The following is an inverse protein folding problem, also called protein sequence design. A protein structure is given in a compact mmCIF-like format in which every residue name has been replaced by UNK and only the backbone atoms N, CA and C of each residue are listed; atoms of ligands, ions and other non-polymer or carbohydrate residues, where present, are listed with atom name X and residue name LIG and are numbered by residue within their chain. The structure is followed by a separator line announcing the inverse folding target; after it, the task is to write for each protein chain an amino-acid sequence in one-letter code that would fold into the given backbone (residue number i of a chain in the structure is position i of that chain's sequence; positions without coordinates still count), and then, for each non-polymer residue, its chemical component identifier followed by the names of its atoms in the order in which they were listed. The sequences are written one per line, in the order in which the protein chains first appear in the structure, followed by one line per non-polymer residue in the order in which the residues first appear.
data_IF_308854184910
#
_entry.id   IF_308854184910
#
_cell.length_a   1.000
_cell.length_b   1.000
_cell.length_c   1.000
_cell.angle_alpha   90.00
_cell.angle_beta   90.00
_cell.angle_gamma   90.00
#
_symmetry.space_group_name_H-M   'P 1'
#
loop_
_entity.id
_entity.type
_entity.pdbx_description
1 polymer ?
#
# COMPACT_ATOMS: atom_id res chain seq x y z
N UNK A 1 18.24 2.41 -2.95
CA UNK A 1 16.72 3.25 -3.77
C UNK A 1 16.51 1.84 -4.36
N UNK A 2 15.05 1.13 -5.01
CA UNK A 2 14.78 -0.37 -5.12
C UNK A 2 15.31 -0.27 -6.68
N UNK A 3 15.48 1.14 -7.64
CA UNK A 3 16.31 0.49 -8.87
C UNK A 3 17.29 -0.25 -8.61
N UNK A 4 17.90 0.17 -7.29
CA UNK A 4 19.69 -0.16 -7.42
C UNK A 4 19.67 -1.87 -7.36
N UNK A 5 18.59 -2.40 -6.43
CA UNK A 5 18.99 -3.96 -6.56
C UNK A 5 18.62 -4.76 -7.41
N UNK A 6 19.03 -5.35 -8.00
CA UNK A 6 19.16 -6.64 -9.45
C UNK A 6 17.89 -7.14 -8.71
N UNK A 7 17.55 -7.36 -7.29
CA UNK A 7 16.42 -8.65 -7.02
C UNK A 7 15.23 -8.15 -7.25
N UNK A 8 14.99 -6.99 -7.20
CA UNK A 8 13.69 -6.07 -7.23
C UNK A 8 12.97 -5.92 -8.72
N UNK A 9 14.43 -5.77 -9.79
CA UNK A 9 14.02 -5.55 -11.39
C UNK A 9 13.31 -6.28 -11.63
N UNK A 10 12.93 -8.09 -11.60
CA UNK A 10 12.44 -9.01 -12.16
C UNK A 10 11.24 -9.06 -11.91
N UNK A 11 10.03 -8.73 -12.33
CA UNK A 11 8.51 -9.62 -11.34
C UNK A 11 8.92 -10.75 -11.48
N UNK A 12 7.66 -10.75 -9.96
CA UNK A 12 7.23 -9.99 -9.42
C UNK A 12 8.34 -8.71 -8.39
N UNK A 13 9.42 -9.59 -8.46
CA UNK A 13 10.64 -8.96 -7.52
C UNK A 13 10.63 -8.87 -5.63
N UNK A 14 9.82 -10.15 -5.56
CA UNK A 14 9.71 -10.37 -4.26
C UNK A 14 10.69 -11.15 -3.28
N UNK A 15 10.83 -10.73 -2.44
CA UNK A 15 12.27 -10.84 -1.09
C UNK A 15 11.18 -11.22 -0.04
N UNK A 16 11.94 -12.15 0.96
CA UNK A 16 11.16 -12.50 2.31
C UNK A 16 11.22 -11.18 3.32
N UNK A 17 9.81 -10.96 3.41
CA UNK A 17 10.03 -10.08 4.63
C UNK A 17 10.32 -9.94 6.54
N UNK A 18 11.09 -9.37 6.94
CA UNK A 18 11.40 -9.38 8.52
C UNK A 18 10.29 -9.61 9.53
N UNK A 19 9.91 -10.00 10.32
CA UNK A 19 8.81 -10.02 11.02
C UNK A 19 8.33 -8.88 11.51
N UNK A 20 7.09 -8.40 11.41
CA UNK A 20 7.24 -6.94 11.68
C UNK A 20 7.07 -5.57 11.39
N UNK A 21 8.12 -6.14 9.88
CA UNK A 21 8.18 -5.05 9.03
C UNK A 21 7.82 -4.43 8.25
N UNK A 22 6.33 -4.23 8.14
CA UNK A 22 5.54 -4.01 7.26
C UNK A 22 4.74 -2.89 7.28
N UNK A 23 4.96 -1.87 8.87
CA UNK A 23 4.72 -1.11 9.17
C UNK A 23 5.90 -0.14 9.10
N UNK A 24 5.73 1.32 8.59
CA UNK A 24 7.36 1.93 8.78
C UNK A 24 6.59 3.36 9.47
N UNK A 25 7.72 4.25 9.93
CA UNK A 25 7.67 5.62 10.48
C UNK A 25 8.56 6.25 9.94
N UNK A 26 8.32 7.08 9.04
CA UNK A 26 9.90 8.19 8.22
C UNK A 26 9.77 10.04 8.65
N UNK A 27 10.65 10.63 8.29
CA UNK A 27 10.71 11.72 8.56
C UNK A 27 9.39 12.62 7.51
N UNK A 28 8.31 12.21 6.96
CA UNK A 28 7.33 12.46 6.05
C UNK A 28 6.15 12.54 6.64
N UNK A 29 6.45 11.38 8.08
CA UNK A 29 5.02 10.71 8.92
C UNK A 29 4.01 11.92 9.09
N UNK A 30 4.56 12.78 9.67
CA UNK A 30 3.33 14.47 10.43
C UNK A 30 2.61 14.89 8.91
N UNK A 31 3.67 15.19 8.10
CA UNK A 31 3.09 15.80 6.51
C UNK A 31 1.86 14.59 5.75
N UNK A 32 2.21 13.42 5.75
CA UNK A 32 1.52 12.48 5.66
C UNK A 32 0.32 12.08 5.47
N UNK A 33 0.47 11.70 7.06
CA UNK A 33 -0.72 11.99 8.61
C UNK A 33 -1.78 12.77 8.07
N UNK A 34 -1.10 14.36 8.12
CA UNK A 34 -2.13 15.18 7.56
C UNK A 34 -3.07 15.38 6.39
N UNK A 35 -2.52 15.10 5.48
CA UNK A 35 -2.65 14.67 3.97
C UNK A 35 -3.66 13.54 3.91
N UNK A 36 -3.31 12.30 4.98
CA UNK A 36 -4.92 11.36 5.12
C UNK A 36 -5.47 11.80 5.94
N UNK A 37 -5.87 12.17 6.57
CA UNK A 37 -7.02 12.76 7.67
C UNK A 37 -7.61 14.11 6.67
N UNK A 38 -7.26 14.67 6.08
CA UNK A 38 -7.60 15.67 4.88
C UNK A 38 -8.39 14.56 4.18
N UNK A 39 -8.19 13.72 3.19
CA UNK A 39 -9.01 12.68 2.35
C UNK A 39 -9.66 12.17 2.94
N UNK A 40 -9.62 11.76 3.93
CA UNK A 40 -10.37 11.10 5.20
C UNK A 40 -11.59 12.03 5.17
N UNK A 41 -11.56 13.09 5.65
CA UNK A 41 -12.80 14.43 5.63
C UNK A 41 -13.25 14.55 4.79
N UNK A 42 -12.39 14.67 3.72
CA UNK A 42 -12.99 15.50 2.36
C UNK A 42 -13.78 14.43 1.00
N UNK A 43 -13.13 13.22 1.29
CA UNK A 43 -13.49 12.51 0.42
C UNK A 43 -13.47 10.67 0.93
N UNK A 44 -14.41 10.43 2.30
CA UNK A 44 -14.18 8.97 2.42
C UNK A 44 -14.63 8.13 1.80
N UNK A 45 -15.44 8.55 0.57
CA UNK A 45 -16.02 7.50 -0.19
C UNK A 45 -14.60 6.53 -1.11
N UNK A 46 -13.32 8.16 -1.70
CA UNK A 46 -12.57 7.65 -2.57
C UNK A 46 -11.70 6.97 -1.67
N UNK A 47 -11.44 6.99 -0.96
CA UNK A 47 -10.23 6.08 0.16
C UNK A 47 -10.26 5.30 1.11
N UNK A 48 -11.53 4.97 0.99
CA UNK A 48 -12.28 4.15 2.23
C UNK A 48 -13.26 2.98 1.17
N UNK A 49 -13.54 2.04 1.53
CA UNK A 49 -14.57 0.51 1.32
C UNK A 49 -14.15 -0.51 2.02
N UNK A 50 -14.77 -1.10 2.78
CA UNK A 50 -15.22 -2.04 3.17
C UNK A 50 -16.36 -3.04 3.10
N UNK A 51 -15.93 -3.95 2.31
CA UNK A 51 -17.33 -5.45 2.12
C UNK A 51 -17.84 -5.57 3.02
N UNK A 52 -19.22 -6.37 3.83
CA UNK A 52 -19.27 -7.04 4.88
C UNK A 52 -18.65 -7.94 5.43
N UNK A 53 -18.02 -8.88 4.19
CA UNK A 53 -17.39 -9.99 5.19
C UNK A 53 -16.11 -9.96 5.28
N UNK A 54 -15.38 -8.64 5.35
CA UNK A 54 -13.67 -8.28 5.89
C UNK A 54 -14.05 -7.42 6.82
N UNK A 55 -15.51 -7.84 7.48
CA UNK A 55 -15.13 -7.01 9.04
C UNK A 55 -14.09 -7.77 9.83
N UNK A 56 -14.31 -8.91 9.88
CA UNK A 56 -13.78 -10.07 11.10
C UNK A 56 -11.83 -9.37 10.80
N UNK A 57 -11.32 -9.22 9.38
CA UNK A 57 -10.18 -9.23 8.56
C UNK A 57 -9.74 -7.69 9.15
N UNK A 58 -10.73 -6.68 9.22
CA UNK A 58 -10.00 -5.38 9.46
C UNK A 58 -9.79 -5.53 10.78
N UNK A 59 -10.86 -6.37 11.94
CA UNK A 59 -10.57 -5.83 13.07
C UNK A 59 -9.28 -6.57 13.24
N UNK A 60 -9.08 -7.85 13.02
CA UNK A 60 -7.98 -8.62 13.31
C UNK A 60 -6.49 -7.41 12.44
N UNK A 61 -6.58 -6.79 11.31
CA UNK A 61 -5.47 -6.23 11.30
C UNK A 61 -5.26 -5.09 11.86
N UNK A 62 -6.23 -4.38 12.92
CA UNK A 62 -6.44 -3.37 13.41
C UNK A 62 -5.72 -3.84 14.86
N UNK A 63 -5.78 -4.96 15.43
CA UNK A 63 -5.67 -5.94 16.33
C UNK A 63 -3.53 -5.80 15.81
N UNK A 64 -3.31 -6.32 14.59
CA UNK A 64 -2.06 -6.96 14.37
C UNK A 64 -1.24 -5.43 14.47
N UNK A 65 -1.73 -4.69 13.45
CA UNK A 65 -0.99 -3.13 13.65
C UNK A 65 -1.03 -2.00 15.09
N UNK A 66 -1.61 -2.45 15.85
CA UNK A 66 -1.71 -2.11 17.08
C UNK A 66 -0.60 -2.65 18.09
N UNK A 67 -0.30 -3.66 17.73
CA UNK A 67 1.36 -4.67 18.73
C UNK A 67 2.56 -4.36 18.07
N UNK A 68 2.12 -3.39 16.60
CA UNK A 68 3.77 -3.10 16.21
C UNK A 68 3.49 -1.44 16.45
N UNK A 69 2.79 -1.01 17.08
CA UNK A 69 2.68 0.49 17.36
C UNK A 69 3.95 1.01 18.45
N UNK A 70 3.59 0.58 19.70
CA UNK A 70 4.97 0.87 20.74
C UNK A 70 6.76 0.90 20.24
N UNK A 71 6.83 -0.35 19.12
CA UNK A 71 7.76 -0.61 18.78
C UNK A 71 8.05 0.91 17.83
N UNK A 72 7.65 1.19 16.71
CA UNK A 72 7.41 2.87 16.02
C UNK A 72 7.18 4.22 16.82
N UNK A 73 7.24 3.87 17.96
CA UNK A 73 7.38 5.23 18.78
C UNK A 73 5.84 5.80 19.24
N UNK A 74 5.37 5.14 19.00
CA UNK A 74 3.43 5.42 19.44
C UNK A 74 4.07 4.98 21.09
N UNK A 75 2.92 5.87 21.54
CA UNK A 75 2.60 5.64 23.03
C UNK A 75 0.82 5.17 23.64
N UNK A 76 0.34 4.27 24.17
CA UNK A 76 -0.76 4.18 24.24
C UNK A 76 -0.98 5.26 25.68
N UNK A 77 -2.10 6.14 24.72
CA UNK A 77 -2.87 7.08 25.98
C UNK A 77 -4.45 6.84 25.61
N UNK A 78 -4.70 6.31 27.31
CA UNK A 78 -5.92 5.69 27.40
C UNK A 78 -6.78 4.58 26.31
N UNK A 79 -7.80 5.20 25.61
CA UNK A 79 -8.39 3.95 24.61
C UNK A 79 -7.55 4.84 23.14
N UNK A 80 -6.71 5.10 23.03
CA UNK A 80 -5.98 5.78 22.07
C UNK A 80 -4.30 5.59 21.97
N UNK A 81 -4.01 6.48 20.99
CA UNK A 81 -2.55 5.93 20.82
C UNK A 81 -2.08 7.92 20.74
N UNK A 82 -1.04 7.77 21.38
CA UNK A 82 -0.24 9.55 20.55
C UNK A 82 0.78 8.77 19.81
N UNK A 83 0.84 9.45 18.57
CA UNK A 83 1.85 9.05 17.81
C UNK A 83 3.00 9.82 17.32
N UNK A 84 4.04 9.69 16.81
CA UNK A 84 5.26 10.29 16.34
C UNK A 84 4.95 11.50 16.24
N UNK A 85 3.91 11.91 15.63
CA UNK A 85 3.97 13.86 15.46
C UNK A 85 3.67 14.16 17.01
N UNK A 86 3.17 13.48 18.01
CA UNK A 86 2.69 14.24 19.20
C UNK A 86 1.08 14.51 19.06
N UNK A 87 0.34 14.35 17.83
CA UNK A 87 -0.97 13.67 17.91
C UNK A 87 -1.75 12.49 18.94
N UNK A 88 -2.75 12.58 19.10
CA UNK A 88 -3.17 11.48 20.04
C UNK A 88 -4.66 11.23 19.13
N UNK A 89 -4.36 10.12 18.93
CA UNK A 89 -5.76 9.20 17.93
C UNK A 89 -6.40 8.37 18.91
N UNK A 90 -7.71 8.51 19.01
CA UNK A 90 -8.71 7.78 19.63
C UNK A 90 -8.93 6.34 18.78
N UNK A 91 -8.97 4.84 19.34
CA UNK A 91 -9.08 3.58 18.37
C UNK A 91 -10.85 3.46 18.30
N UNK A 92 -11.20 3.44 17.60
CA UNK A 92 -12.49 3.12 16.59
C UNK A 92 -12.80 1.70 16.40
N UNK A 93 -13.16 1.02 17.04
CA UNK A 93 -13.32 -0.59 16.68
C UNK A 93 -14.63 -0.63 15.47
N UNK A 94 -15.59 0.57 15.89
CA UNK A 94 -16.60 0.84 14.80
C UNK A 94 -16.11 0.99 13.38
N UNK A 95 -14.85 1.38 13.25
CA UNK A 95 -14.33 1.65 12.09
C UNK A 95 -12.58 1.68 12.28
N UNK A 96 -12.59 0.35 11.74
CA UNK A 96 -11.27 0.02 12.13
C UNK A 96 -10.39 0.21 10.65
N UNK A 97 -10.39 0.35 9.22
CA UNK A 97 -9.51 0.82 8.19
C UNK A 97 -9.77 2.61 8.99
N UNK A 98 -10.44 2.94 9.27
CA UNK A 98 -10.40 4.56 9.41
C UNK A 98 -9.86 4.76 10.03
N UNK A 99 -9.77 4.29 11.47
CA UNK A 99 -8.64 4.19 12.60
C UNK A 99 -7.77 4.03 12.13
N UNK A 100 -7.02 2.77 11.32
CA UNK A 100 -5.68 2.64 10.71
C UNK A 100 -5.48 3.66 9.97
N UNK A 101 -5.89 4.12 9.06
CA UNK A 101 -5.55 5.41 8.18
C UNK A 101 -5.16 6.77 8.93
N UNK A 102 -5.36 7.05 10.08
CA UNK A 102 -5.20 8.00 11.09
C UNK A 102 -3.95 7.89 12.04
N UNK A 103 -3.44 6.65 12.05
CA UNK A 103 -2.62 6.08 12.80
C UNK A 103 -1.05 5.71 12.00
N UNK A 104 -1.46 5.25 10.68
CA UNK A 104 0.09 4.41 10.21
C UNK A 104 -0.22 5.43 8.23
N UNK A 105 1.21 5.80 7.90
CA UNK A 105 1.42 6.08 6.68
C UNK A 105 0.85 5.24 5.19
N UNK A 106 1.14 3.59 5.62
CA UNK A 106 0.83 2.63 4.75
C UNK A 106 -0.95 2.95 4.13
N UNK A 107 -0.89 2.76 2.96
CA UNK A 107 -1.99 2.19 2.00
C UNK A 107 -2.65 1.50 2.90
N UNK A 108 -3.38 0.60 3.32
CA UNK A 108 -3.48 -0.61 3.88
C UNK A 108 -5.35 -1.27 3.00
N UNK A 109 -4.68 -2.33 2.34
CA UNK A 109 -5.75 -3.27 1.39
C UNK A 109 -5.82 -4.74 1.98
N UNK A 110 -7.27 -5.00 2.25
CA UNK A 110 -7.53 -6.74 2.43
C UNK A 110 -7.90 -7.38 1.16
N UNK A 111 -6.90 -8.52 1.42
CA UNK A 111 -7.33 -9.60 0.10
C UNK A 111 -7.92 -11.03 1.24
N UNK A 112 -8.84 -11.25 0.75
CA UNK A 112 -9.74 -12.92 1.39
C UNK A 112 -10.04 -13.55 -0.13
N UNK A 113 -9.88 -14.87 0.24
CA UNK A 113 -10.22 -15.58 -0.70
C UNK A 113 -11.33 -15.82 -0.99
N UNK A 114 -12.03 -15.69 -2.61
CA UNK A 114 -12.86 -15.72 -2.95
C UNK A 114 -13.81 -17.29 -3.76
N UNK A 115 -14.85 -17.39 -3.56
CA UNK A 115 -15.58 -18.39 -4.30
C UNK A 115 -14.67 -18.88 -5.48
N UNK A 116 -14.15 -18.34 -6.17
CA UNK A 116 -13.24 -19.18 -7.41
C UNK A 116 -12.03 -19.18 -6.97
N UNK A 117 -11.72 -19.28 -5.59
CA UNK A 117 -9.91 -19.05 -5.23
C UNK A 117 -9.44 -17.89 -5.01
N UNK A 118 -9.71 -17.23 -5.82
CA UNK A 118 -9.07 -15.70 -6.14
C UNK A 118 -9.27 -15.12 -5.23
N UNK A 119 -7.80 -14.37 -4.86
CA UNK A 119 -8.25 -13.31 -3.97
C UNK A 119 -8.84 -11.84 -4.16
N UNK A 120 -9.91 -11.55 -3.44
CA UNK A 120 -10.39 -10.30 -4.08
C UNK A 120 -10.16 -9.29 -2.99
N UNK A 121 -10.27 -8.09 -3.21
CA UNK A 121 -10.01 -6.82 -2.49
C UNK A 121 -11.19 -6.60 -1.63
N UNK A 122 -11.36 -6.90 -0.76
CA UNK A 122 -12.61 -6.74 0.35
C UNK A 122 -12.94 -5.62 0.88
N UNK A 123 -11.28 -5.29 1.71
CA UNK A 123 -11.43 -3.41 2.32
C UNK A 123 -10.31 -3.25 1.93
N UNK A 124 -9.99 -1.89 1.76
CA UNK A 124 -9.15 -1.12 2.13
C UNK A 124 -9.08 0.60 2.68
N UNK A 125 -8.37 0.97 3.33
CA UNK A 125 -7.96 2.43 3.59
C UNK A 125 -6.60 2.88 2.07
N UNK A 126 -7.15 3.41 1.39
CA UNK A 126 -6.07 3.88 0.31
C UNK A 126 -5.79 5.54 0.03
N UNK A 127 -5.72 6.19 0.65
CA UNK A 127 -5.20 7.63 0.49
C UNK A 127 -4.28 8.29 -0.22
N UNK A 128 -3.25 7.19 -0.92
CA UNK A 128 -1.78 7.55 -1.65
C UNK A 128 -2.19 6.51 -3.20
N UNK A 129 -3.28 6.50 -3.53
CA UNK A 129 -3.02 6.03 -4.90
C UNK A 129 -2.37 5.97 -5.68
N UNK A 130 -1.58 5.35 -6.54
CA UNK A 130 -0.64 5.48 -7.83
C UNK A 130 -1.50 4.98 -8.94
N UNK A 131 -2.17 6.26 -9.49
CA UNK A 131 -3.07 5.23 -11.09
C UNK A 131 -4.10 4.74 -10.95
N UNK A 132 -4.77 4.34 -9.88
CA UNK A 132 -6.07 3.76 -9.77
C UNK A 132 -7.27 3.98 -8.53
N UNK A 133 -8.53 3.87 -8.87
CA UNK A 133 -9.34 4.17 -7.85
C UNK A 133 -10.13 2.99 -7.34
N UNK A 134 -10.36 3.23 -5.95
CA UNK A 134 -10.77 2.19 -5.56
C UNK A 134 -12.08 1.27 -5.40
N UNK A 135 -12.50 2.35 -5.34
CA UNK A 135 -14.19 1.94 -6.41
C UNK A 135 -14.14 1.55 -7.66
N UNK A 136 -13.33 1.39 -8.49
CA UNK A 136 -13.13 0.40 -9.61
C UNK A 136 -12.98 -1.14 -9.35
N UNK A 137 -12.02 -1.48 -8.20
CA UNK A 137 -11.67 -2.34 -7.52
C UNK A 137 -12.08 -3.33 -6.78
N UNK A 138 -12.60 -2.60 -6.12
CA UNK A 138 -13.63 -3.00 -4.55
C UNK A 138 -14.06 -4.29 -4.82
N UNK A 139 -14.46 -5.25 -4.33
CA UNK A 139 -15.15 -6.21 -5.09
C UNK A 139 -14.49 -7.46 -5.80
N UNK A 140 -13.69 -6.89 -6.37
CA UNK A 140 -13.17 -8.19 -7.64
C UNK A 140 -11.61 -8.40 -7.03
N UNK A 141 -11.64 -9.69 -7.82
CA UNK A 141 -10.19 -10.52 -7.93
C UNK A 141 -8.98 -10.33 -8.07
N UNK A 142 -8.02 -10.66 -7.80
CA UNK A 142 -6.77 -10.15 -8.49
C UNK A 142 -6.70 -10.81 -10.14
N UNK A 143 -7.36 -10.81 -10.70
CA UNK A 143 -7.35 -10.98 -11.81
C UNK A 143 -7.84 -9.66 -12.75
N UNK A 144 -9.66 -9.36 -12.16
CA UNK A 144 -10.09 -8.19 -12.26
C UNK A 144 -9.39 -7.27 -12.21
N UNK A 145 -8.60 -6.95 -11.07
CA UNK A 145 -7.98 -5.76 -10.81
C UNK A 145 -7.00 -5.34 -11.28
N UNK A 146 -6.50 -6.41 -12.51
CA UNK A 146 -4.91 -6.07 -13.08
C UNK A 146 -5.15 -6.24 -14.47
N UNK A 147 -6.47 -6.32 -14.89
CA UNK A 147 -7.23 -6.17 -15.79
C UNK A 147 -6.51 -4.91 -16.98
N UNK A 148 -6.24 -4.15 -16.24
CA UNK A 148 -5.60 -2.46 -16.88
C UNK A 148 -3.86 -2.58 -17.10
N UNK A 149 -3.41 -3.84 -16.65
CA UNK A 149 -2.04 -4.27 -16.46
C UNK A 149 -1.16 -4.61 -17.67
N UNK A 150 -0.78 -3.89 -18.50
CA UNK A 150 -0.18 -4.84 -20.02
C UNK A 150 0.81 -6.51 -19.44
N UNK A 151 0.48 -7.12 -20.47
CA UNK A 151 1.52 -8.78 -19.61
C UNK A 151 0.91 -9.25 -18.29
N UNK A 152 -0.08 -8.60 -18.00
CA UNK A 152 -0.42 -9.35 -16.50
C UNK A 152 -1.05 -11.03 -16.59
N UNK A 153 -1.67 -10.91 -17.31
CA UNK A 153 -2.72 -11.84 -18.11
C UNK A 153 -1.76 -13.28 -18.23
N UNK A 154 -1.93 -14.55 -17.98
CA UNK A 154 -1.61 -15.90 -18.55
C UNK A 154 -0.68 -15.95 -17.36
N UNK A 155 0.59 -16.17 -17.25
CA UNK A 155 1.98 -16.64 -16.57
C UNK A 155 1.78 -15.95 -15.32
N UNK A 156 1.79 -14.25 -15.56
CA UNK A 156 2.07 -13.41 -14.53
C UNK A 156 0.75 -13.94 -13.03
N UNK A 157 -0.10 -13.47 -13.99
CA UNK A 157 -1.42 -13.63 -12.93
C UNK A 157 -1.38 -15.33 -12.46
N UNK A 158 -1.09 -16.29 -12.87
CA UNK A 158 -0.47 -17.44 -12.23
C UNK A 158 -0.06 -17.40 -10.95
N UNK A 159 1.24 -16.95 -11.55
CA UNK A 159 2.19 -16.81 -10.36
C UNK A 159 2.12 -15.92 -9.34
N UNK A 160 1.52 -15.05 -9.49
CA UNK A 160 0.86 -13.82 -8.15
C UNK A 160 -0.62 -14.69 -7.85
N UNK A 161 -0.88 -15.81 -8.50
CA UNK A 161 -2.18 -16.27 -7.43
C UNK A 161 -1.56 -16.69 -6.47
N UNK A 162 -0.39 -17.96 -7.01
CA UNK A 162 0.22 -19.24 -6.45
C UNK A 162 0.91 -18.40 -5.34
N UNK A 163 1.48 -17.44 -5.25
CA UNK A 163 2.23 -16.43 -4.34
C UNK A 163 1.36 -15.58 -3.25
N UNK A 164 0.06 -15.65 -3.18
CA UNK A 164 -0.85 -15.43 -2.69
C UNK A 164 -1.00 -16.59 -1.30
N UNK A 165 -1.39 -17.45 -2.70
CA UNK A 165 -1.70 -18.58 -1.93
C UNK A 165 -0.76 -19.50 -1.04
N UNK A 166 0.30 -19.17 -1.05
CA UNK A 166 1.31 -19.37 -0.80
C UNK A 166 2.25 -18.86 0.77
N UNK A 167 1.86 -17.37 0.96
CA UNK A 167 2.26 -16.67 2.02
C UNK A 167 1.40 -16.98 3.27
N UNK A 168 2.53 -17.49 4.19
CA UNK A 168 2.13 -17.85 5.51
C UNK A 168 2.31 -16.82 6.96
N UNK A 169 1.47 -16.79 7.94
CA UNK A 169 1.61 -15.80 8.64
C UNK A 169 3.21 -15.17 9.30
N UNK A 170 3.97 -16.31 9.36
CA UNK A 170 5.42 -16.70 10.32
C UNK A 170 6.41 -15.46 8.88
N UNK A 171 6.13 -15.56 7.79
CA UNK A 171 6.51 -15.22 6.21
C UNK A 171 5.86 -14.44 5.53
N UNK A 172 5.83 -12.53 6.07
CA UNK A 172 5.34 -12.00 4.77
C UNK A 172 6.35 -11.72 3.79
N UNK A 173 5.89 -11.02 2.58
CA UNK A 173 6.78 -11.02 1.31
C UNK A 173 7.07 -9.51 1.20
N UNK A 174 7.71 -9.17 0.56
CA UNK A 174 7.66 -7.86 0.11
C UNK A 174 8.35 -7.77 -1.18
N UNK A 175 8.34 -6.54 -1.79
CA UNK A 175 9.21 -5.97 -3.23
C UNK A 175 8.89 -4.23 -2.61
N UNK A 176 9.82 -3.53 -4.17
CA UNK A 176 9.19 -2.70 -3.98
C UNK A 176 9.51 -2.04 -5.52
N UNK A 177 8.71 -1.21 -6.32
CA UNK A 177 8.46 -0.53 -7.64
C UNK A 177 9.29 0.90 -7.39
N UNK A 178 9.33 1.76 -8.73
CA UNK A 178 9.76 2.93 -8.85
C UNK A 178 9.20 3.80 -10.01
N UNK A 179 8.52 4.84 -10.01
CA UNK A 179 7.93 5.53 -10.79
C UNK A 179 8.24 6.63 -10.93
N UNK A 180 8.77 7.46 -12.26
CA UNK A 180 8.63 8.81 -12.69
C UNK A 180 7.64 9.28 -12.72
N UNK A 181 7.70 10.63 -11.75
CA UNK A 181 6.33 11.89 -11.51
C UNK A 181 6.53 12.94 -11.74
N UNK A 182 5.51 13.70 -12.43
CA UNK A 182 6.01 15.05 -12.57
C UNK A 182 5.78 16.04 -11.07
N UNK A 183 4.36 15.32 -10.64
CA UNK A 183 3.95 16.13 -9.73
C UNK A 183 4.17 15.25 -8.57
N UNK A 184 4.42 15.90 -7.13
CA UNK A 184 4.66 15.34 -5.95
C UNK A 184 3.47 14.77 -4.78
N UNK A 185 2.58 15.06 -5.76
CA UNK A 185 0.93 14.92 -5.23
C UNK A 185 0.78 13.45 -4.55
N UNK A 186 0.67 13.29 -3.45
CA UNK A 186 0.26 11.79 -2.54
C UNK A 186 -1.13 10.91 -3.47
N UNK A 187 -1.60 12.08 -3.23
CA UNK A 187 -3.21 11.49 -4.00
C UNK A 187 -3.58 11.54 -5.54
N UNK A 188 -3.38 10.44 -6.28
CA UNK A 188 -3.08 10.65 -7.86
C UNK A 188 -4.26 9.49 -8.41
N UNK A 189 -4.95 9.30 -7.70
CA UNK A 189 -5.98 8.16 -8.57
C UNK A 189 -6.73 8.62 -9.87
N UNK A 190 -6.84 7.82 -10.82
CA UNK A 190 -7.12 7.73 -12.26
C UNK A 190 -7.63 6.27 -12.18
N UNK A 191 -9.08 6.55 -13.38
CA UNK A 191 -10.17 5.58 -13.91
C UNK A 191 -9.58 4.83 -14.94
N UNK A 192 -10.08 3.41 -14.46
CA UNK A 192 -9.18 2.95 -15.84
C UNK A 192 -9.49 2.80 -17.41
N UNK A 193 -10.73 3.84 -17.44
CA UNK A 193 -10.60 4.45 -19.14
C UNK A 193 -9.67 5.69 -19.38
N UNK A 194 -9.27 6.53 -18.48
CA UNK A 194 -8.06 7.45 -18.37
C UNK A 194 -7.00 7.00 -18.72
N UNK A 195 -6.55 7.60 -20.07
CA UNK A 195 -5.28 7.50 -20.79
C UNK A 195 -4.08 8.56 -19.79
N UNK A 196 -3.53 7.63 -19.50
CA UNK A 196 -2.12 8.36 -18.43
C UNK A 196 -1.28 9.55 -19.56
N UNK A 197 -1.68 10.46 -19.07
CA UNK A 197 -0.70 11.67 -20.43
C UNK A 197 0.67 11.22 -20.58
N UNK A 198 0.85 11.52 -22.09
CA UNK A 198 2.36 11.21 -22.30
C UNK A 198 3.18 12.57 -21.60
N UNK A 199 3.33 12.37 -20.35
CA UNK A 199 4.27 13.13 -19.86
C UNK A 199 5.49 13.81 -20.66
N UNK A 200 5.72 14.75 -21.28
CA UNK A 200 6.64 15.02 -22.47
C UNK A 200 7.83 15.86 -22.04
N UNK A 201 7.49 15.81 -20.21
CA UNK A 201 8.56 16.75 -19.23
C UNK A 201 9.26 15.50 -18.46
N UNK A 202 10.71 15.48 -18.90
CA UNK A 202 11.01 14.63 -17.34
C UNK A 202 11.17 14.96 -16.17
N UNK A 203 10.26 13.96 -15.45
CA UNK A 203 9.61 13.98 -14.34
C UNK A 203 10.87 14.60 -13.30
N UNK A 204 10.39 15.71 -12.26
CA UNK A 204 10.89 16.60 -11.36
C UNK A 204 11.03 15.41 -10.12
N UNK A 205 9.72 14.12 -9.50
CA UNK A 205 10.03 13.19 -8.71
C UNK A 205 10.21 11.99 -9.21
N UNK A 206 10.57 11.03 -7.97
CA UNK A 206 10.43 9.63 -7.88
C UNK A 206 9.44 9.03 -7.44
N UNK A 207 8.21 8.33 -7.32
CA UNK A 207 7.49 7.96 -6.48
C UNK A 207 7.96 6.14 -6.23
N UNK A 208 8.06 5.99 -4.95
CA UNK A 208 8.09 4.63 -4.83
C UNK A 208 7.39 4.02 -4.00
N UNK A 209 6.87 2.78 -3.89
CA UNK A 209 6.23 2.12 -3.37
C UNK A 209 6.72 0.46 -2.46
N UNK A 210 6.75 0.82 -1.47
CA UNK A 210 7.21 -0.81 -0.65
C UNK A 210 6.01 -1.14 0.07
N UNK A 211 5.86 -2.24 -1.01
CA UNK A 211 4.76 -3.48 -0.76
C UNK A 211 4.87 -4.42 -0.13
N UNK A 212 4.21 -4.78 0.88
CA UNK A 212 4.13 -5.71 1.46
C UNK A 212 2.65 -6.88 1.90
N UNK A 213 3.16 -8.02 1.58
CA UNK A 213 2.24 -8.79 1.38
C UNK A 213 2.50 -9.44 2.77
N UNK A 214 1.39 -9.11 4.02
CA UNK A 214 0.86 -10.76 5.25
C UNK A 214 0.18 -10.78 5.41
N UNK A 215 -0.21 -12.50 5.89
CA UNK A 215 -1.09 -13.30 5.97
C UNK A 215 -1.65 -13.02 7.82
N UNK A 216 -2.76 -12.78 7.65
CA UNK A 216 -2.93 -12.61 9.57
C UNK A 216 -3.37 -13.75 9.75
N UNK A 217 -3.09 -13.91 10.66
CA UNK A 217 -3.26 -15.18 11.67
C UNK A 217 -4.61 -16.25 11.49
N UNK A 218 -5.48 -15.54 12.14
CA UNK A 218 -7.32 -16.02 12.52
C UNK A 218 -7.93 -16.01 11.22
N UNK A 219 -8.38 -14.65 10.54
CA UNK A 219 -9.00 -14.85 9.47
C UNK A 219 -8.45 -15.22 8.02
N UNK A 220 -7.42 -15.76 8.04
CA UNK A 220 -6.54 -15.89 6.91
C UNK A 220 -6.61 -15.12 6.11
N UNK A 221 -6.84 -13.80 6.15
CA UNK A 221 -6.56 -12.56 5.21
C UNK A 221 -5.09 -12.42 4.49
N UNK A 222 -4.82 -11.96 3.50
CA UNK A 222 -3.72 -11.30 2.83
C UNK A 222 -3.62 -9.71 3.01
N UNK A 223 -3.20 -8.92 3.69
CA UNK A 223 -2.89 -7.14 3.92
C UNK A 223 -1.33 -7.23 3.17
N UNK A 224 -2.51 -6.01 1.84
CA UNK A 224 -1.07 -5.51 0.83
C UNK A 224 -1.23 -3.93 1.75
N UNK A 225 -0.25 -4.36 2.17
CA UNK A 225 0.42 -2.89 2.48
C UNK A 225 1.70 -1.90 1.73
N UNK A 226 1.22 -0.63 1.84
CA UNK A 226 1.78 -0.29 0.68
C UNK A 226 2.10 1.12 1.25
N UNK A 227 3.37 1.54 1.59
CA UNK A 227 4.07 2.74 2.02
C UNK A 227 4.86 3.26 0.75
N UNK A 228 4.48 4.68 1.07
CA UNK A 228 4.53 5.39 -0.42
C UNK A 228 6.06 6.66 -0.05
N UNK A 229 6.80 6.54 -1.02
CA UNK A 229 7.63 7.37 -0.80
C UNK A 229 7.60 8.39 -2.02
N UNK A 230 7.66 9.79 -2.20
CA UNK A 230 8.02 10.80 -3.27
C UNK A 230 8.92 10.99 -2.84
N UNK A 231 10.21 11.40 -3.43
CA UNK A 231 11.15 12.29 -3.57
C UNK A 231 11.37 13.43 -4.56
N UNK A 232 12.28 14.46 -4.41
CA UNK A 232 12.47 15.56 -5.70
C UNK A 232 13.84 14.49 -6.34
N UNK A 233 13.46 14.08 -7.54
CA UNK A 233 14.45 13.75 -8.44
C UNK A 233 15.89 14.15 -8.34
N UNK A 234 15.76 15.42 -7.93
CA UNK A 234 17.20 16.98 -7.86
C UNK A 234 17.75 16.12 -6.97
N UNK A 235 17.29 15.08 -5.99
CA UNK A 235 18.32 14.79 -4.74
C UNK A 235 18.75 13.67 -5.27
N UNK A 236 18.33 12.92 -5.97
CA UNK A 236 19.34 11.83 -6.60
C UNK A 236 20.32 11.98 -6.93
N UNK A 237 22.22 11.17 -6.57
CA UNK A 237 23.24 11.00 -7.10
C UNK A 237 23.04 10.26 -8.41
N UNK A 238 24.31 11.41 -9.12
CA UNK A 238 24.19 11.00 -10.42
C UNK A 238 24.48 9.34 -10.67
N UNK A 239 24.96 8.61 -9.86
CA UNK A 239 24.40 7.27 -9.93
C UNK A 239 23.04 6.22 -9.70
N UNK A 240 22.63 7.24 -8.72
CA UNK A 240 20.85 6.39 -8.52
C UNK A 240 20.41 7.10 -10.12
N UNK A 241 20.58 8.68 -10.41
CA UNK A 241 19.41 9.01 -11.62
C UNK A 241 20.12 7.37 -13.00
N UNK A 242 21.78 7.66 -13.31
CA UNK A 242 21.98 6.89 -14.06
C UNK A 242 21.39 5.18 -14.07
N UNK A 243 21.10 4.49 -12.99
CA UNK A 243 20.84 2.86 -12.96
C UNK A 243 18.98 3.00 -13.24
N UNK A 244 18.14 4.78 -12.51
CA UNK A 244 16.84 4.40 -12.45
C UNK A 244 16.40 4.93 -14.35
N UNK A 245 17.43 5.59 -15.34
CA UNK A 245 17.13 5.87 -16.55
C UNK A 245 17.18 4.39 -17.61
N UNK A 246 18.40 3.88 -16.85
CA UNK A 246 18.77 2.23 -17.17
C UNK A 246 17.39 1.15 -17.29
N UNK A 247 16.99 1.15 -16.15
CA UNK A 247 15.62 0.32 -15.92
C UNK A 247 14.43 1.24 -16.12
N UNK A 248 14.32 2.46 -16.33
CA UNK A 248 12.49 3.18 -16.94
C UNK A 248 12.50 3.83 -17.59
N UNK A 249 13.66 4.24 -18.05
CA UNK A 249 13.68 5.27 -18.88
C UNK A 249 13.46 4.84 -20.88
#
# INVERSE_FOLDING_TARGET
MPWMDPRLSRLPGIQPLAPGDWIRVDEAYAGQMAERERLIAACPERVHAILPCAAEAADELLDAVQDLLPGLGFVREGAGWRRPDGQVRAVDRAAPLLTLGQLVQEDLCILEEGTDGAHVLTGAILCFPASWTLAEKIGRGLPGIHTPVAGYAGALEARVQRLFDAIRPEQGLWRANALDYVDPALFQPRREAETRPKDRQRGGFIRSERQCLVRLPRTRAVVFSIHTYVVPRATLTPEEEAAFTATYG
#
